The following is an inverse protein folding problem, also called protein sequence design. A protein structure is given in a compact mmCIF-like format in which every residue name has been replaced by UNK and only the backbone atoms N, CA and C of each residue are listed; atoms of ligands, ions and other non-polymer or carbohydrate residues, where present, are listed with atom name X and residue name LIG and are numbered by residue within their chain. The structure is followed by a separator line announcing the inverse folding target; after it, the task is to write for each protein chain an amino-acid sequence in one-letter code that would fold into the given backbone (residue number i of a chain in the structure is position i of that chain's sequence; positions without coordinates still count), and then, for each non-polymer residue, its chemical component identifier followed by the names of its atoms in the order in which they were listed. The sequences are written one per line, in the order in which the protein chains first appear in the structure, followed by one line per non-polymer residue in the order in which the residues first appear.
data_IF_841299551684
#
_entry.id   IF_841299551684
#
_cell.length_a   1.000
_cell.length_b   1.000
_cell.length_c   1.000
_cell.angle_alpha   90.00
_cell.angle_beta   90.00
_cell.angle_gamma   90.00
#
_symmetry.space_group_name_H-M   'P 1'
#
loop_
_entity.id
_entity.type
_entity.pdbx_description
1 polymer ?
#
# COMPACT_ATOMS: atom_id res chain seq x y z
N UNK A 1 -15.42 20.52 2.21
CA UNK A 1 -13.95 20.42 1.73
C UNK A 1 -13.25 19.10 1.11
N UNK A 2 -12.85 19.42 0.23
CA UNK A 2 -11.94 18.11 -0.50
C UNK A 2 -10.98 17.20 0.47
N UNK A 3 -11.51 15.75 1.04
CA UNK A 3 -10.48 15.81 1.96
C UNK A 3 -8.96 15.41 1.06
N UNK A 4 -7.84 15.61 2.48
CA UNK A 4 -7.02 15.26 2.33
C UNK A 4 -6.28 14.07 2.32
N UNK A 5 -5.61 13.21 1.61
CA UNK A 5 -4.95 11.80 1.49
C UNK A 5 -3.47 12.04 1.65
N UNK A 6 -2.97 10.80 2.21
CA UNK A 6 -1.64 10.74 1.59
C UNK A 6 -1.70 8.97 1.20
N UNK A 7 -1.15 8.75 -0.08
CA UNK A 7 -1.01 7.43 -0.76
C UNK A 7 0.37 7.05 -0.35
N UNK A 8 1.06 5.85 0.51
CA UNK A 8 2.49 6.12 0.49
C UNK A 8 2.77 4.33 -0.47
N UNK A 9 3.21 4.65 -1.26
CA UNK A 9 4.15 3.20 -1.74
C UNK A 9 5.51 3.43 -1.29
N UNK A 10 5.91 1.46 -1.19
CA UNK A 10 7.25 1.76 -0.33
C UNK A 10 7.96 0.42 -1.02
N UNK A 11 9.35 0.45 -0.99
CA UNK A 11 10.17 -0.75 -0.83
C UNK A 11 10.09 -1.22 0.10
N UNK A 12 10.29 -2.92 0.01
CA UNK A 12 9.85 -3.59 1.55
C UNK A 12 11.34 -3.57 2.19
N UNK A 13 11.68 -2.98 3.22
CA UNK A 13 12.42 -2.93 4.43
C UNK A 13 12.72 -1.23 3.98
N UNK A 14 12.81 -0.49 3.32
CA UNK A 14 12.94 0.89 3.48
C UNK A 14 11.98 1.87 4.99
N UNK A 15 11.58 1.09 5.17
CA UNK A 15 10.97 1.47 6.63
C UNK A 15 9.67 2.84 6.21
N UNK A 16 8.65 2.30 5.13
CA UNK A 16 8.06 3.20 4.93
C UNK A 16 6.83 3.04 5.39
N UNK A 17 6.37 2.11 6.34
CA UNK A 17 5.21 1.24 7.29
C UNK A 17 5.51 2.59 7.97
N UNK A 18 7.21 2.21 8.47
CA UNK A 18 7.31 3.67 9.96
C UNK A 18 6.69 5.09 9.98
N UNK A 19 7.23 5.20 8.51
CA UNK A 19 7.01 6.50 8.22
C UNK A 19 5.85 7.09 8.05
N UNK A 20 4.95 5.99 7.44
CA UNK A 20 3.66 6.38 7.43
C UNK A 20 3.21 6.48 8.44
N UNK A 21 3.05 5.41 9.60
CA UNK A 21 2.79 5.60 10.50
C UNK A 21 3.01 7.10 12.04
N UNK A 22 4.36 7.38 12.06
CA UNK A 22 5.24 8.74 12.12
C UNK A 22 4.23 10.43 11.85
N UNK A 23 4.25 9.83 10.29
CA UNK A 23 3.52 11.15 9.69
C UNK A 23 1.89 11.78 9.79
N UNK A 24 1.04 10.09 9.81
CA UNK A 24 0.05 10.04 10.44
C UNK A 24 -0.43 10.88 12.25
N UNK A 25 0.71 10.69 13.37
CA UNK A 25 0.68 10.89 14.53
C UNK A 25 1.17 12.35 14.36
N UNK A 26 2.12 12.83 13.66
CA UNK A 26 1.89 14.37 12.77
C UNK A 26 0.89 14.88 12.88
N UNK A 27 -0.14 14.64 12.12
CA UNK A 27 -1.19 15.01 11.65
C UNK A 27 -2.12 15.10 12.39
N UNK A 28 -2.42 13.79 13.27
CA UNK A 28 -3.72 13.35 13.95
C UNK A 28 -4.55 12.92 13.27
N UNK A 29 -3.99 11.97 12.40
CA UNK A 29 -4.72 11.26 10.63
C UNK A 29 -4.48 9.55 11.44
N UNK A 30 -5.41 8.81 10.61
CA UNK A 30 -5.50 7.61 11.05
C UNK A 30 -4.49 6.85 9.78
N UNK A 31 -4.37 5.57 10.13
CA UNK A 31 -3.09 4.88 8.62
C UNK A 31 -3.92 4.07 8.26
N UNK A 32 -3.82 3.36 7.45
CA UNK A 32 -5.04 2.45 6.83
C UNK A 32 -3.97 1.56 5.95
N UNK A 33 -3.60 0.28 6.28
CA UNK A 33 -2.63 -1.11 5.62
C UNK A 33 -3.81 -2.22 5.59
N UNK A 34 -3.27 -2.84 6.36
CA UNK A 34 -3.37 -4.53 7.13
C UNK A 34 -5.25 -4.15 6.83
N UNK A 35 -5.91 -3.31 7.46
CA UNK A 35 -6.99 -3.13 8.21
C UNK A 35 -8.15 -3.46 6.72
N UNK A 36 -7.79 -2.45 5.65
CA UNK A 36 -8.55 -2.68 4.15
C UNK A 36 -8.71 -3.75 3.95
N UNK A 37 -7.95 -4.99 4.57
CA UNK A 37 -8.16 -6.42 4.20
C UNK A 37 -9.61 -6.45 4.86
N UNK A 38 -10.07 -6.70 6.20
CA UNK A 38 -10.61 -6.63 6.97
C UNK A 38 -12.11 -6.32 6.85
N UNK A 39 -11.99 -4.64 6.55
CA UNK A 39 -12.94 -3.88 5.63
C UNK A 39 -13.72 -4.51 4.14
N UNK A 40 -12.83 -5.10 3.38
CA UNK A 40 -13.06 -5.66 2.48
C UNK A 40 -13.72 -6.81 2.36
N UNK A 41 -13.21 -7.62 3.52
CA UNK A 41 -14.02 -8.70 4.27
C UNK A 41 -15.30 -8.33 4.27
N UNK A 42 -15.77 -7.58 5.13
CA UNK A 42 -17.21 -6.92 6.07
C UNK A 42 -17.69 -6.56 5.03
N UNK A 43 -16.89 -6.18 4.15
CA UNK A 43 -18.01 -5.05 2.91
C UNK A 43 -18.85 -6.66 1.82
N UNK A 44 -17.76 -7.39 1.35
CA UNK A 44 -18.35 -8.39 0.76
C UNK A 44 -18.80 -9.83 1.63
N UNK A 45 -18.75 -9.75 2.52
CA UNK A 45 -19.18 -11.06 3.29
C UNK A 45 -18.45 -12.19 3.16
N UNK A 46 -17.16 -11.86 3.23
CA UNK A 46 -15.91 -13.06 2.76
C UNK A 46 -15.28 -12.93 4.41
N UNK A 47 -14.61 -14.11 4.38
CA UNK A 47 -13.51 -14.50 5.46
C UNK A 47 -12.51 -13.76 5.01
N UNK A 48 -11.73 -13.74 5.98
CA UNK A 48 -10.07 -13.42 5.85
C UNK A 48 -9.39 -13.76 5.29
N UNK A 49 -9.65 -15.56 5.81
CA UNK A 49 -8.78 -16.63 5.45
C UNK A 49 -9.14 -16.82 3.75
N UNK A 50 -10.18 -16.16 2.85
CA UNK A 50 -10.15 -16.45 1.57
C UNK A 50 -9.47 -15.55 0.78
N UNK A 51 -9.37 -14.05 1.66
CA UNK A 51 -8.99 -12.84 1.05
C UNK A 51 -7.53 -12.77 1.18
N UNK A 52 -7.09 -12.87 2.38
CA UNK A 52 -5.90 -12.42 2.73
C UNK A 52 -4.30 -13.05 2.18
N UNK A 53 -4.46 -14.28 1.17
CA UNK A 53 -3.18 -14.88 1.10
C UNK A 53 -3.28 -13.94 -0.51
N UNK A 54 -4.26 -13.45 -0.91
CA UNK A 54 -4.25 -12.28 -2.24
C UNK A 54 -4.10 -10.67 -2.24
N UNK A 55 -3.44 -10.85 -0.85
CA UNK A 55 -3.18 -9.29 -0.63
C UNK A 55 -1.63 -8.56 -1.28
N UNK A 56 -1.94 -7.71 -1.81
CA UNK A 56 -0.92 -7.09 -2.50
C UNK A 56 0.07 -7.98 -3.42
N UNK A 57 -0.99 -9.21 -4.04
CA UNK A 57 -0.46 -9.88 -5.20
C UNK A 57 -1.17 -9.34 -6.38
N UNK A 58 -0.76 -9.82 -7.55
CA UNK A 58 -1.61 -9.95 -8.61
C UNK A 58 -1.78 -11.19 -9.01
N UNK A 59 -2.84 -11.47 -10.03
CA UNK A 59 -3.21 -12.88 -10.64
C UNK A 59 -2.44 -13.36 -11.56
N UNK A 60 -1.92 -15.08 -10.38
CA UNK A 60 -1.59 -15.79 -11.76
C UNK A 60 -2.38 -16.15 -12.66
N UNK A 61 -2.10 -15.80 -14.23
CA UNK A 61 -2.72 -16.21 -15.17
C UNK A 61 -3.55 -17.66 -14.96
N UNK A 62 -2.20 -18.77 -14.77
CA UNK A 62 -1.89 -20.31 -15.22
C UNK A 62 -2.84 -20.85 -13.55
N UNK A 63 -2.64 -20.14 -12.40
CA UNK A 63 -3.39 -20.91 -10.97
C UNK A 63 -3.74 -19.23 -10.41
N UNK A 64 -5.35 -19.83 -10.49
CA UNK A 64 -5.55 -18.82 -9.29
C UNK A 64 -7.06 -19.37 -8.53
N UNK A 65 -7.26 -19.18 -7.92
CA UNK A 65 -8.75 -19.66 -7.22
C UNK A 65 -9.79 -18.87 -7.02
N UNK A 66 -10.83 -19.04 -7.25
CA UNK A 66 -12.27 -17.97 -7.60
C UNK A 66 -12.75 -18.00 -6.75
N UNK A 67 -13.93 -17.17 -6.13
CA UNK A 67 -15.10 -16.40 -5.18
C UNK A 67 -15.93 -16.79 -5.99
N UNK A 68 -16.65 -17.29 -4.95
CA UNK A 68 -18.37 -17.67 -5.45
C UNK A 68 -18.99 -17.57 -4.47
N UNK A 69 -18.75 -17.40 -3.03
CA UNK A 69 -19.58 -16.96 -1.85
C UNK A 69 -19.35 -15.50 -1.67
N UNK A 70 -20.26 -15.05 -0.55
CA UNK A 70 -20.30 -13.26 -0.07
C UNK A 70 -21.20 -12.76 -0.74
N UNK A 71 -21.83 -11.33 -0.58
CA UNK A 71 -22.90 -10.78 -0.85
C UNK A 71 -22.91 -10.32 -2.44
N UNK A 72 -23.57 -9.61 -2.55
CA UNK A 72 -24.07 -8.83 -4.52
C UNK A 72 -22.59 -7.98 -4.95
N UNK A 73 -21.91 -7.19 -3.63
CA UNK A 73 -20.93 -7.09 -4.19
C UNK A 73 -19.46 -7.39 -4.81
N UNK A 74 -19.41 -9.21 -4.15
CA UNK A 74 -18.33 -9.66 -4.64
C UNK A 74 -18.74 -10.50 -6.22
N UNK A 75 -17.32 -9.75 -7.26
CA UNK A 75 -17.39 -10.57 -8.26
C UNK A 75 -17.30 -11.61 -8.50
N UNK A 76 -18.82 -12.73 -8.14
CA UNK A 76 -18.08 -13.80 -8.38
C UNK A 76 -17.33 -14.52 -9.78
N UNK A 77 -17.43 -15.59 -9.26
CA UNK A 77 -16.17 -16.67 -10.43
C UNK A 77 -15.16 -15.82 -10.99
N UNK A 78 -14.89 -14.40 -10.16
CA UNK A 78 -13.22 -13.45 -10.49
C UNK A 78 -12.09 -14.26 -9.31
N UNK A 79 -11.19 -13.89 -10.15
CA UNK A 79 -9.86 -14.67 -8.95
C UNK A 79 -10.04 -13.68 -7.89
N UNK A 80 -9.40 -14.56 -6.63
CA UNK A 80 -9.63 -14.18 -5.26
C UNK A 80 -8.64 -12.49 -5.31
N UNK A 81 -7.83 -12.27 -6.00
CA UNK A 81 -6.74 -10.96 -6.39
C UNK A 81 -7.74 -9.91 -7.06
N UNK A 82 -8.43 -10.27 -7.65
CA UNK A 82 -9.44 -9.29 -8.35
C UNK A 82 -10.64 -8.98 -7.57
N UNK A 83 -11.17 -9.85 -6.65
CA UNK A 83 -12.27 -10.00 -5.91
C UNK A 83 -11.63 -8.44 -4.82
N UNK A 84 -10.74 -9.25 -4.02
CA UNK A 84 -10.10 -8.49 -3.40
C UNK A 84 -9.89 -6.87 -3.08
N UNK A 85 -9.02 -6.62 -4.67
CA UNK A 85 -8.69 -5.58 -4.93
C UNK A 85 -10.10 -4.43 -5.61
N UNK A 86 -10.82 -5.11 -6.02
CA UNK A 86 -12.19 -4.64 -6.17
C UNK A 86 -12.83 -4.03 -4.84
N UNK A 87 -13.06 -4.46 -4.08
CA UNK A 87 -13.66 -4.89 -2.26
C UNK A 87 -12.66 -3.57 -1.96
N UNK A 88 -11.03 -3.82 -1.47
CA UNK A 88 -10.03 -2.62 -0.82
C UNK A 88 -10.44 -1.57 -2.06
N UNK A 89 -10.84 -1.34 -3.02
CA UNK A 89 -11.02 -0.22 -4.05
C UNK A 89 -11.77 0.85 -3.19
N UNK A 90 -13.12 -0.04 -3.36
CA UNK A 90 -14.57 0.57 -2.79
C UNK A 90 -14.13 1.06 -1.03
N UNK A 91 -13.60 0.29 -0.30
CA UNK A 91 -13.38 1.00 0.80
C UNK A 91 -12.37 1.99 0.53
N UNK A 92 -11.58 2.10 0.36
CA UNK A 92 -10.36 3.43 0.04
C UNK A 92 -11.16 4.55 -0.78
N UNK A 93 -12.37 4.54 -1.77
CA UNK A 93 -12.75 5.93 -1.78
C UNK A 93 -13.79 6.01 -0.86
N UNK A 94 -14.94 5.13 -0.39
CA UNK A 94 -15.00 5.25 0.67
C UNK A 94 -14.63 6.36 2.08
N UNK A 95 -13.82 5.77 2.23
CA UNK A 95 -12.76 6.37 3.44
C UNK A 95 -12.63 7.73 3.39
N UNK A 96 -11.79 7.56 2.03
CA UNK A 96 -11.41 8.69 1.54
C UNK A 96 -12.62 10.03 1.20
N UNK A 97 -13.76 10.00 1.40
CA UNK A 97 -14.89 10.75 1.11
C UNK A 97 -15.05 10.97 2.73
N UNK A 98 -14.91 10.77 3.59
CA UNK A 98 -15.07 11.25 5.18
C UNK A 98 -13.93 11.20 5.98
N UNK A 99 -12.84 10.85 5.75
CA UNK A 99 -12.02 11.31 6.55
C UNK A 99 -10.75 12.02 5.94
N UNK A 100 -9.76 12.26 6.37
CA UNK A 100 -8.05 12.46 5.62
C UNK A 100 -7.60 11.25 6.89
N UNK A 101 -6.82 10.66 6.12
CA UNK A 101 -5.95 9.17 6.15
C UNK A 101 -4.94 9.56 5.33
N UNK A 102 -3.93 7.92 5.90
CA UNK A 102 -2.71 7.84 5.33
C UNK A 102 -3.11 6.57 4.65
N UNK A 103 -3.06 6.02 3.54
CA UNK A 103 -3.11 4.61 2.28
C UNK A 103 -1.76 4.56 2.70
N UNK A 104 -1.92 2.56 3.36
CA UNK A 104 -0.38 2.18 2.55
C UNK A 104 -0.38 0.98 1.81
N UNK A 105 -0.09 1.45 0.51
CA UNK A 105 0.25 0.02 -0.75
C UNK A 105 -1.70 0.36 -1.22
N UNK A 106 -2.09 -0.64 -1.81
CA UNK A 106 -3.01 -1.25 -2.39
C UNK A 106 -3.68 -0.31 -3.50
N UNK A 107 -2.46 0.22 -4.25
CA UNK A 107 -2.84 1.17 -5.35
C UNK A 107 -3.49 2.22 -5.00
N UNK A 108 -3.70 2.59 -3.75
CA UNK A 108 -4.57 3.72 -3.71
C UNK A 108 -3.98 4.98 -4.53
N UNK A 109 -2.84 5.51 -4.52
CA UNK A 109 -2.72 6.40 -5.52
C UNK A 109 -3.34 6.84 -7.00
N UNK A 110 -3.75 5.27 -7.45
CA UNK A 110 -4.44 4.58 -8.95
C UNK A 110 -5.91 4.75 -8.28
N UNK A 111 -6.40 4.17 -6.64
CA UNK A 111 -7.59 3.74 -6.59
C UNK A 111 -8.45 5.46 -6.95
N UNK A 112 -7.81 6.52 -6.15
CA UNK A 112 -7.74 7.75 -5.81
C UNK A 112 -7.77 8.82 -6.97
N UNK A 113 -7.25 8.11 -7.61
CA UNK A 113 -6.94 9.53 -9.25
C UNK A 113 -8.04 9.49 -9.76
N UNK A 114 -8.52 10.92 -9.92
CA UNK A 114 -9.92 11.64 -10.05
C UNK A 114 -11.21 11.22 -9.28
N UNK A 115 -11.15 11.34 -7.98
CA UNK A 115 -11.67 11.28 -7.38
C UNK A 115 -11.82 12.86 -6.40
N UNK A 116 -12.98 13.14 -5.91
CA UNK A 116 -12.89 14.28 -5.38
C UNK A 116 -12.20 14.41 -3.86
N UNK A 117 -11.16 14.36 -4.21
CA UNK A 117 -10.01 14.40 -2.89
C UNK A 117 -8.74 15.15 -3.36
N UNK A 118 -7.69 15.49 -2.44
CA UNK A 118 -6.89 16.30 -2.52
C UNK A 118 -5.58 15.83 -2.39
N UNK A 119 -4.74 14.44 -3.02
CA UNK A 119 -4.38 13.87 -3.26
C UNK A 119 -2.63 13.64 -2.76
N UNK A 120 -2.10 13.60 -1.84
CA UNK A 120 -0.09 13.29 -2.10
C UNK A 120 0.02 11.94 -2.07
N UNK A 121 0.78 12.14 -3.14
CA UNK A 121 1.19 10.54 -3.67
C UNK A 121 3.05 10.63 -3.30
N UNK A 122 3.12 9.55 -2.63
CA UNK A 122 4.21 9.65 -1.93
C UNK A 122 4.57 7.60 -2.40
N UNK A 123 6.58 7.93 -2.86
CA UNK A 123 7.40 6.57 -2.98
C UNK A 123 8.40 6.70 -1.61
N UNK A 124 8.96 5.24 -0.80
CA UNK A 124 9.72 5.37 -0.06
C UNK A 124 10.18 4.40 -0.13
N UNK A 125 11.94 4.89 -0.89
CA UNK A 125 13.12 3.91 -0.97
C UNK A 125 13.84 3.70 0.02
N UNK A 126 15.10 2.92 -0.02
CA UNK A 126 15.81 2.89 0.78
C UNK A 126 16.87 1.98 0.00
N UNK A 127 18.26 2.58 -0.20
CA UNK A 127 19.66 1.57 -0.32
C UNK A 127 19.46 -0.08 0.13
N UNK A 128 19.93 -0.86 -0.81
CA UNK A 128 19.39 -2.52 -0.82
C UNK A 128 20.21 -2.27 0.86
N UNK A 129 21.70 -2.11 0.88
CA UNK A 129 22.06 -2.41 2.41
C UNK A 129 21.52 -1.82 3.41
N UNK A 130 20.81 -0.73 3.60
CA UNK A 130 20.22 -0.32 4.54
C UNK A 130 18.70 -1.36 5.00
N UNK A 131 18.18 -1.51 3.90
CA UNK A 131 17.09 -2.62 4.31
C UNK A 131 17.46 -4.13 4.01
N UNK A 132 18.65 -4.38 3.55
CA UNK A 132 19.17 -5.76 4.18
C UNK A 132 19.52 -5.94 5.74
N UNK A 133 20.05 -4.66 6.14
CA UNK A 133 20.24 -4.76 7.97
C UNK A 133 18.91 -4.44 8.55
N UNK A 134 18.01 -3.44 8.19
CA UNK A 134 16.71 -3.72 8.99
C UNK A 134 16.35 -4.23 9.15
N UNK A 135 16.47 -5.43 8.07
CA UNK A 135 15.47 -6.81 7.97
C UNK A 135 15.93 -8.35 8.53
N UNK A 136 17.54 -8.03 8.44
CA UNK A 136 18.44 -8.69 9.69
C UNK A 136 18.13 -8.60 11.24
N UNK A 137 17.82 -6.65 11.14
CA UNK A 137 17.85 -7.08 12.85
C UNK A 137 15.82 -7.23 13.27
N UNK A 138 15.22 -6.68 12.30
CA UNK A 138 13.51 -6.76 12.79
C UNK A 138 13.38 -8.37 13.09
N UNK A 139 13.52 -9.26 11.70
CA UNK A 139 12.92 -10.48 11.40
C UNK A 139 14.34 -11.84 12.00
N UNK A 140 15.27 -11.05 12.54
CA UNK A 140 16.49 -12.18 12.56
C UNK A 140 17.02 -13.36 11.61
N UNK A 141 16.88 -12.55 10.50
CA UNK A 141 17.57 -13.13 9.23
C UNK A 141 18.96 -13.15 9.13
N UNK A 142 19.36 -14.14 8.34
CA UNK A 142 20.68 -13.97 7.67
C UNK A 142 20.66 -13.23 6.55
N UNK A 143 21.58 -12.64 6.34
CA UNK A 143 22.01 -11.81 5.20
C UNK A 143 21.17 -11.99 3.73
N UNK A 144 21.54 -13.54 3.31
CA UNK A 144 20.87 -14.27 2.29
C UNK A 144 19.44 -14.52 2.48
N UNK A 145 18.86 -14.87 3.68
CA UNK A 145 17.59 -15.05 3.68
C UNK A 145 16.91 -13.43 3.73
N UNK A 146 17.49 -12.55 4.41
CA UNK A 146 17.10 -10.87 4.04
C UNK A 146 16.95 -10.22 2.48
N UNK A 147 18.37 -10.68 1.27
CA UNK A 147 18.00 -10.17 0.30
C UNK A 147 16.79 -11.20 -0.54
N UNK A 148 16.84 -12.27 -0.23
CA UNK A 148 15.57 -13.28 -1.32
C UNK A 148 14.55 -12.52 -0.34
N UNK A 149 14.16 -12.48 0.56
CA UNK A 149 12.51 -11.72 1.14
C UNK A 149 12.67 -10.41 0.54
N UNK A 150 13.66 -9.55 0.63
CA UNK A 150 13.19 -8.57 -0.45
C UNK A 150 13.56 -8.31 -1.28
N UNK A 151 13.45 -9.26 -2.32
CA UNK A 151 13.77 -9.30 -3.48
C UNK A 151 12.54 -9.96 -4.39
N UNK A 152 11.59 -10.93 -2.93
CA UNK A 152 10.51 -11.90 -3.30
C UNK A 152 9.29 -10.42 -2.93
N UNK A 153 9.47 -10.38 -1.98
CA UNK A 153 8.55 -8.86 -1.85
C UNK A 153 8.27 -7.56 -2.55
N UNK A 154 9.64 -6.95 -3.35
CA UNK A 154 9.46 -6.10 -4.20
C UNK A 154 8.69 -6.61 -5.86
N UNK A 155 9.49 -7.85 -5.75
CA UNK A 155 8.71 -8.18 -7.23
C UNK A 155 7.23 -8.62 -7.18
N UNK A 156 6.86 -8.66 -6.17
CA UNK A 156 5.12 -9.11 -6.09
C UNK A 156 4.76 -7.81 -5.72
N UNK A 157 5.54 -6.49 -4.94
CA UNK A 157 4.69 -5.16 -5.25
C UNK A 157 4.65 -4.68 -6.21
N UNK A 158 5.77 -4.79 -6.98
CA UNK A 158 5.60 -4.34 -8.43
C UNK A 158 5.05 -5.27 -9.27
N UNK A 159 4.43 -6.08 -9.39
CA UNK A 159 3.45 -7.27 -10.39
C UNK A 159 2.32 -6.67 -9.65
N UNK A 160 1.66 -6.73 -8.55
CA UNK A 160 0.39 -6.09 -8.28
C UNK A 160 0.75 -4.89 -8.95
N UNK A 161 1.00 -3.43 -8.58
CA UNK A 161 1.27 -2.50 -8.80
C UNK A 161 1.13 -2.49 -10.39
N UNK A 162 1.57 -2.98 -11.25
CA UNK A 162 1.55 -2.56 -12.74
C UNK A 162 0.58 -3.37 -13.08
N UNK A 163 0.47 -4.54 -12.02
CA UNK A 163 -1.36 -5.03 -13.26
C UNK A 163 -2.68 -4.79 -13.02
N UNK A 164 -2.41 -4.07 -11.99
CA UNK A 164 -3.88 -2.93 -12.03
C UNK A 164 -3.72 -1.13 -12.57
N UNK A 165 -2.50 -1.11 -12.29
CA UNK A 165 -2.63 0.24 -12.45
C UNK A 165 -2.12 0.70 -14.22
N UNK A 166 -1.51 -0.28 -14.75
CA UNK A 166 0.16 -0.10 -15.94
C UNK A 166 0.76 1.01 -15.84
N UNK A 167 1.44 0.98 -14.58
CA UNK A 167 2.50 2.32 -14.58
C UNK A 167 3.53 1.55 -13.97
N UNK A 168 4.84 1.68 -14.43
CA UNK A 168 6.06 1.55 -13.73
C UNK A 168 5.60 1.84 -11.98
N UNK A 169 6.17 0.44 -11.09
CA UNK A 169 6.63 1.07 -9.95
C UNK A 169 7.95 1.17 -9.37
N UNK A 170 7.63 2.56 -8.37
CA UNK A 170 8.82 3.51 -8.14
C UNK A 170 9.52 4.44 -8.95
N UNK A 171 8.82 4.24 -10.21
CA UNK A 171 9.64 5.29 -11.07
C UNK A 171 8.88 6.60 -10.40
N UNK A 172 10.12 7.66 -10.07
CA UNK A 172 10.48 8.49 -9.10
C UNK A 172 9.38 9.71 -9.75
N UNK A 173 9.02 10.10 -10.79
CA UNK A 173 8.18 10.77 -11.65
C UNK A 173 6.84 10.16 -11.22
N UNK A 174 6.30 9.22 -11.05
CA UNK A 174 5.19 8.79 -10.98
C UNK A 174 4.35 9.29 -9.64
N UNK A 175 5.49 10.09 -8.75
CA UNK A 175 4.58 10.66 -7.43
C UNK A 175 5.00 11.57 -6.97
N UNK A 176 4.42 12.59 -6.17
CA UNK A 176 4.58 13.68 -5.76
C UNK A 176 6.03 14.44 -4.92
N UNK A 177 6.12 12.48 -4.02
CA UNK A 177 7.32 12.87 -3.20
C UNK A 177 8.19 11.63 -3.31
N UNK A 178 9.18 11.40 -3.82
CA UNK A 178 10.19 10.24 -3.64
C UNK A 178 11.30 10.70 -2.54
N UNK A 179 11.11 9.70 -1.61
CA UNK A 179 11.84 9.83 -0.32
C UNK A 179 13.03 8.62 -0.34
N UNK A 180 14.29 8.89 0.00
CA UNK A 180 15.55 7.85 0.47
C UNK A 180 15.75 7.91 1.86
N UNK A 181 14.95 6.80 2.58
CA UNK A 181 15.56 6.71 3.66
C UNK A 181 16.94 6.05 4.21
N UNK A 182 17.75 6.23 3.33
CA UNK A 182 19.16 5.79 3.33
C UNK A 182 19.46 7.08 3.84
N UNK A 183 19.75 8.22 3.05
CA UNK A 183 19.41 9.99 3.37
C UNK A 183 19.01 9.91 4.26
N UNK A 184 17.47 10.03 4.64
CA UNK A 184 16.53 10.72 5.67
C UNK A 184 16.61 9.64 6.84
N UNK A 185 16.27 9.91 7.93
CA UNK A 185 15.84 9.15 9.37
C UNK A 185 14.16 9.14 8.45
N UNK A 186 13.80 7.98 9.60
CA UNK A 186 11.83 7.64 9.12
C UNK A 186 11.44 8.85 9.62
N UNK A 187 12.09 9.74 10.83
CA UNK A 187 11.02 10.97 11.02
C UNK A 187 11.38 12.01 10.53
N UNK A 188 12.54 12.23 9.75
CA UNK A 188 12.43 13.67 9.11
C UNK A 188 11.55 13.03 7.88
N UNK A 189 11.71 11.94 6.90
CA UNK A 189 10.50 11.63 5.85
C UNK A 189 9.11 11.88 6.56
N UNK A 190 8.92 11.40 7.08
CA UNK A 190 7.55 11.82 8.01
C UNK A 190 7.00 13.38 8.17
N UNK A 191 8.34 14.39 8.53
CA UNK A 191 7.86 15.50 8.78
C UNK A 191 7.82 15.93 7.39
N UNK A 192 8.71 15.67 6.53
CA UNK A 192 8.48 16.16 5.19
C UNK A 192 7.09 15.91 4.23
N UNK A 193 6.86 14.53 4.51
CA UNK A 193 5.32 14.13 4.04
C UNK A 193 4.66 15.22 4.93
N UNK A 194 4.40 15.18 6.15
CA UNK A 194 3.50 15.75 6.84
C UNK A 194 3.36 17.81 6.72
N UNK A 195 4.99 18.12 5.84
CA UNK A 195 4.83 19.77 6.07
C UNK A 195 4.31 19.51 4.44
N UNK A 196 4.50 18.55 3.15
CA UNK A 196 3.58 18.53 2.05
C UNK A 196 2.10 18.57 2.18
N UNK A 197 1.57 17.65 3.26
CA UNK A 197 0.60 17.84 3.18
C UNK A 197 -0.55 19.06 3.87
N UNK A 198 0.23 19.52 4.66
CA UNK A 198 -0.38 20.69 5.08
C UNK A 198 -0.69 21.98 4.13
N UNK A 199 0.26 21.75 3.10
CA UNK A 199 0.39 22.70 2.03
C UNK A 199 -0.76 21.98 0.74
N UNK A 200 -1.19 21.25 0.70
CA UNK A 200 -2.20 20.85 -0.21
C UNK A 200 -3.83 22.01 0.30
#
# INVERSE_FOLDING_TARGET
MENRIISISRQFGSGGHEVAVKAADLLGIRVYERELIRLACEYGELSEKTLSPSDEKATNPYLFQTVHEGNHHVLRGKPTSEVLFALQSHEIRRIARHEECVFVGRCADYVLRGEDVRLLTVFVAAPDEHRIQRKMAQEKLTRDQAIRLIRKMDKQRRKYYESYTHKAWGAPEGYDLYLDTGALSTADAAAVIAERFRKL
#
